data_IF_089944382252
#
_entry.id   IF_089944382252
#
_cell.length_a   1.000
_cell.length_b   1.000
_cell.length_c   1.000
_cell.angle_alpha   90.00
_cell.angle_beta   90.00
_cell.angle_gamma   90.00
#
_symmetry.space_group_name_H-M   'P 1'
#
loop_
_entity.id
_entity.type
_entity.pdbx_description
1 polymer ?
#
# COMPACT_ATOMS: atom_id res chain seq x y z
N UNK A 1 1.59 -52.41 24.74
CA UNK A 1 2.23 -52.01 23.82
C UNK A 1 2.46 -50.57 23.88
N UNK A 2 3.38 -49.49 24.55
CA UNK A 2 3.47 -48.37 24.53
C UNK A 2 3.94 -47.69 23.31
N UNK A 3 3.66 -46.85 22.39
CA UNK A 3 4.37 -45.96 21.38
C UNK A 3 4.12 -44.30 21.72
N UNK A 4 5.42 -44.22 22.10
CA UNK A 4 5.58 -42.62 22.49
C UNK A 4 5.90 -42.03 21.54
N UNK A 5 5.33 -41.63 20.58
CA UNK A 5 5.44 -40.65 19.18
C UNK A 5 5.89 -39.10 19.63
N UNK A 6 7.00 -38.99 19.18
CA UNK A 6 7.60 -37.52 19.95
C UNK A 6 7.27 -36.48 18.87
N UNK A 7 5.88 -35.77 19.15
CA UNK A 7 6.16 -34.69 18.40
C UNK A 7 6.88 -33.24 18.70
N UNK A 8 7.82 -33.24 17.24
CA UNK A 8 8.69 -32.32 17.51
C UNK A 8 8.06 -30.81 16.81
N UNK A 9 7.68 -30.70 17.56
CA UNK A 9 6.87 -28.34 17.02
C UNK A 9 8.43 -27.70 16.60
N UNK A 10 8.32 -28.26 15.15
CA UNK A 10 8.95 -27.41 14.65
C UNK A 10 8.62 -25.56 14.38
N UNK A 11 8.68 -25.04 15.12
CA UNK A 11 8.78 -23.21 15.72
C UNK A 11 9.63 -22.48 14.60
N UNK A 12 9.07 -22.88 12.81
CA UNK A 12 10.05 -22.06 11.92
C UNK A 12 9.26 -20.81 12.18
N UNK A 13 9.78 -20.24 13.21
CA UNK A 13 9.92 -18.45 12.74
C UNK A 13 9.68 -18.04 11.70
N UNK A 14 8.60 -17.35 10.89
CA UNK A 14 8.44 -16.98 9.75
C UNK A 14 8.77 -15.51 10.33
N UNK A 15 10.27 -15.23 9.52
CA UNK A 15 10.97 -13.94 9.59
C UNK A 15 10.58 -13.83 8.51
N UNK A 16 9.17 -13.21 7.92
CA UNK A 16 8.94 -12.27 6.68
C UNK A 16 9.99 -11.28 6.43
N UNK A 17 10.82 -11.52 5.57
CA UNK A 17 11.67 -9.83 5.08
C UNK A 17 10.74 -8.75 4.68
N UNK A 18 10.63 -7.70 4.88
CA UNK A 18 9.52 -6.89 4.80
C UNK A 18 9.96 -6.12 3.30
N UNK A 19 8.91 -5.98 2.45
CA UNK A 19 8.47 -5.39 1.11
C UNK A 19 8.79 -4.13 1.21
N UNK A 20 9.95 -3.41 1.07
CA UNK A 20 10.65 -2.10 0.94
C UNK A 20 10.23 -1.35 -0.30
N UNK A 21 10.12 0.17 -0.24
CA UNK A 21 10.03 0.89 -1.56
C UNK A 21 11.13 0.94 -2.57
N UNK A 22 12.51 0.24 -1.69
CA UNK A 22 13.45 -0.01 -2.81
C UNK A 22 13.47 -1.64 -3.49
N UNK A 23 12.14 -2.47 -2.57
CA UNK A 23 12.18 -3.89 -3.52
C UNK A 23 11.19 -3.39 -4.30
N UNK A 24 10.04 -2.39 -3.98
CA UNK A 24 9.31 -2.37 -5.52
C UNK A 24 9.64 -1.43 -6.34
N UNK A 25 10.70 -0.89 -6.10
CA UNK A 25 11.30 0.00 -7.41
C UNK A 25 12.04 -1.42 -8.30
N UNK A 26 12.37 -2.09 -7.81
CA UNK A 26 13.01 -3.27 -8.79
C UNK A 26 12.08 -4.24 -9.91
N UNK A 27 10.65 -3.69 -9.45
CA UNK A 27 9.39 -4.48 -10.20
C UNK A 27 10.11 -3.85 -11.45
N UNK A 28 9.45 -4.44 -12.98
CA UNK A 28 9.52 -3.73 -13.98
C UNK A 28 8.01 -2.52 -13.85
N UNK A 29 8.15 -1.98 -15.05
CA UNK A 29 7.40 -0.49 -15.14
C UNK A 29 5.95 -1.38 -15.16
N UNK A 30 5.28 -1.93 -15.39
CA UNK A 30 4.03 -2.47 -15.65
C UNK A 30 3.87 -3.33 -14.21
N UNK A 31 4.49 -4.19 -13.68
CA UNK A 31 4.04 -4.12 -12.30
C UNK A 31 4.10 -3.07 -11.48
N UNK A 32 4.87 -2.33 -11.13
CA UNK A 32 4.97 -1.16 -10.56
C UNK A 32 3.50 -0.10 -10.75
N UNK A 33 3.23 -0.33 -12.67
CA UNK A 33 2.04 0.86 -12.47
C UNK A 33 0.78 0.02 -11.85
N UNK A 34 0.78 -1.14 -12.20
CA UNK A 34 -0.88 -2.06 -11.73
C UNK A 34 -0.61 -2.37 -10.25
N UNK A 35 0.64 -2.42 -9.46
CA UNK A 35 0.68 -2.23 -7.97
C UNK A 35 -0.12 -0.76 -7.90
N UNK A 36 0.33 0.42 -7.79
CA UNK A 36 0.04 1.81 -7.96
C UNK A 36 -1.93 2.09 -8.08
N UNK A 37 -2.03 1.82 -9.21
CA UNK A 37 -3.11 1.60 -9.57
C UNK A 37 -4.72 1.24 -8.55
N UNK A 38 -3.75 -0.74 -8.39
CA UNK A 38 -4.42 -0.83 -7.37
C UNK A 38 -4.50 -0.80 -5.72
N UNK A 39 -3.64 -0.38 -5.77
CA UNK A 39 -3.48 0.94 -4.11
C UNK A 39 -4.44 2.01 -4.35
N UNK A 40 -4.64 2.67 -5.23
CA UNK A 40 -5.50 3.78 -4.89
C UNK A 40 -6.97 3.48 -5.13
N UNK A 41 -6.86 2.08 -6.35
CA UNK A 41 -8.17 1.79 -6.22
C UNK A 41 -8.83 1.00 -4.94
N UNK A 42 -8.25 0.48 -4.07
CA UNK A 42 -8.68 -0.47 -2.72
C UNK A 42 -8.81 0.03 -1.40
N UNK A 43 -7.45 1.68 -1.97
CA UNK A 43 -8.26 2.77 -0.64
C UNK A 43 -9.49 3.48 -0.87
N UNK A 44 -9.40 3.94 -1.80
CA UNK A 44 -11.42 4.83 -2.61
C UNK A 44 -11.99 4.27 -2.31
N UNK A 45 -12.06 2.88 -2.48
CA UNK A 45 -13.02 1.74 -2.34
C UNK A 45 -13.38 1.17 -1.02
N UNK A 46 -12.57 1.23 0.00
CA UNK A 46 -12.72 0.66 1.53
C UNK A 46 -13.08 2.12 1.75
N UNK A 47 -12.25 2.98 1.75
CA UNK A 47 -13.08 4.62 2.46
C UNK A 47 -14.62 5.31 1.63
N UNK A 48 -14.89 4.56 1.02
CA UNK A 48 -16.32 4.65 0.25
C UNK A 48 -17.33 3.93 0.70
N UNK A 49 -16.91 2.71 1.32
CA UNK A 49 -17.77 1.71 1.52
C UNK A 49 -18.11 1.33 2.81
N UNK A 50 -16.84 2.19 3.38
CA UNK A 50 -17.12 2.80 5.22
C UNK A 50 -17.68 3.63 5.41
N UNK A 51 -18.20 4.11 4.81
CA UNK A 51 -18.78 5.55 5.00
C UNK A 51 -18.85 6.84 4.45
N UNK A 52 -17.44 6.98 3.86
CA UNK A 52 -17.11 8.09 3.78
C UNK A 52 -16.71 8.47 1.98
N UNK A 53 -18.22 8.18 1.36
CA UNK A 53 -17.93 8.16 -0.11
C UNK A 53 -17.09 9.52 -0.95
N UNK A 54 -17.63 11.12 0.15
CA UNK A 54 -16.79 12.13 -0.31
C UNK A 54 -15.11 11.93 -0.52
N UNK A 55 -14.68 10.94 0.56
CA UNK A 55 -13.27 10.93 0.74
C UNK A 55 -12.79 10.30 -0.32
N UNK A 56 -13.27 8.75 -0.21
CA UNK A 56 -13.27 7.58 -1.88
C UNK A 56 -13.00 8.31 -2.93
N UNK A 57 -14.28 9.24 -3.44
CA UNK A 57 -13.97 10.30 -4.39
C UNK A 57 -12.69 10.93 -4.62
N UNK A 58 -12.46 11.81 -3.33
CA UNK A 58 -11.18 12.56 -3.56
C UNK A 58 -10.31 11.48 -3.76
N UNK A 59 -10.01 10.60 -3.25
CA UNK A 59 -8.54 9.50 -3.91
C UNK A 59 -8.51 9.06 -4.97
N UNK A 60 -9.65 8.69 -5.74
CA UNK A 60 -9.94 8.58 -6.74
C UNK A 60 -9.37 9.76 -8.06
N UNK A 61 -10.26 10.90 -7.75
CA UNK A 61 -9.61 12.40 -8.12
C UNK A 61 -8.22 12.82 -8.26
N UNK A 62 -7.89 12.42 -6.79
CA UNK A 62 -6.58 12.85 -6.57
C UNK A 62 -5.23 12.32 -7.68
N UNK A 63 -5.36 11.05 -8.18
CA UNK A 63 -4.64 10.34 -8.92
C UNK A 63 -4.93 10.13 -10.06
N UNK A 64 -6.17 10.09 -10.56
CA UNK A 64 -6.82 10.10 -12.02
C UNK A 64 -7.24 11.01 -12.71
N UNK A 65 -7.40 11.75 -11.65
CA UNK A 65 -7.66 13.34 -12.13
C UNK A 65 -6.38 14.22 -13.11
N UNK A 66 -6.41 15.51 -13.21
CA UNK A 66 -5.65 16.40 -13.86
C UNK A 66 -4.15 16.43 -14.12
N UNK A 67 -3.80 16.05 -12.75
CA UNK A 67 -2.71 15.35 -12.59
C UNK A 67 -2.01 14.22 -12.77
N UNK A 68 -2.95 13.23 -13.30
CA UNK A 68 -2.71 11.68 -13.07
C UNK A 68 -0.72 11.70 -13.08
N UNK A 69 -0.23 12.12 -14.46
CA UNK A 69 1.07 12.05 -14.66
C UNK A 69 1.81 12.26 -13.26
N UNK A 70 2.08 13.64 -13.09
CA UNK A 70 2.92 14.03 -11.59
C UNK A 70 2.49 13.63 -10.82
N UNK A 71 1.06 13.06 -10.48
CA UNK A 71 1.00 12.43 -9.48
C UNK A 71 1.75 10.87 -9.27
N UNK A 72 1.56 10.08 -10.64
CA UNK A 72 2.42 8.83 -10.60
C UNK A 72 3.73 9.53 -10.16
N UNK A 73 4.04 9.86 -10.70
CA UNK A 73 5.26 10.42 -10.99
C UNK A 73 6.14 11.37 -9.35
N UNK A 74 5.24 11.66 -8.70
CA UNK A 74 5.22 12.41 -7.29
C UNK A 74 5.84 10.69 -6.46
N UNK A 75 4.87 9.47 -6.57
CA UNK A 75 4.83 8.39 -5.46
C UNK A 75 6.14 7.96 -6.46
N UNK A 76 6.48 7.53 -7.06
CA UNK A 76 7.87 7.16 -7.47
C UNK A 76 9.02 7.48 -7.25
N UNK A 77 8.70 9.00 -6.56
CA UNK A 77 10.35 10.31 -6.54
C UNK A 77 10.30 10.01 -4.64
N UNK A 78 8.88 9.43 -3.81
CA UNK A 78 8.88 10.18 -2.78
C UNK A 78 9.31 7.90 -2.56
N UNK A 79 8.76 7.27 -3.10
CA UNK A 79 9.59 5.77 -3.06
C UNK A 79 11.12 5.59 -3.20
N UNK A 80 11.47 6.72 -3.89
CA UNK A 80 13.10 6.46 -4.50
C UNK A 80 13.92 7.16 -3.37
N UNK A 81 13.24 8.82 -2.23
CA UNK A 81 13.98 9.59 -1.22
C UNK A 81 13.10 8.22 0.05
N UNK A 82 12.64 7.57 0.18
CA UNK A 82 12.67 6.93 1.48
C UNK A 82 12.53 5.19 0.97
N UNK A 83 13.58 4.57 0.55
CA UNK A 83 13.92 3.50 0.19
C UNK A 83 13.37 2.37 0.84
N UNK A 84 13.73 2.35 2.29
CA UNK A 84 13.58 1.61 3.74
C UNK A 84 12.17 1.72 4.17
N UNK A 85 11.03 1.97 3.72
CA UNK A 85 9.90 2.29 3.92
C UNK A 85 8.91 1.64 3.20
N UNK A 86 7.91 1.53 3.75
CA UNK A 86 7.01 0.20 3.02
C UNK A 86 5.85 1.22 2.01
N UNK A 87 5.47 0.72 0.76
CA UNK A 87 4.86 1.40 -0.38
C UNK A 87 4.14 1.80 0.13
N UNK A 88 2.87 1.33 0.49
CA UNK A 88 2.01 1.31 1.71
C UNK A 88 1.73 2.66 2.16
N UNK A 89 2.60 2.70 2.90
CA UNK A 89 3.05 3.74 3.93
C UNK A 89 3.03 4.94 3.37
N UNK A 90 4.02 5.37 2.21
CA UNK A 90 4.05 6.18 1.07
C UNK A 90 3.18 6.95 0.99
N UNK A 91 2.10 5.62 -0.13
CA UNK A 91 0.82 5.71 -0.45
C UNK A 91 -0.17 6.63 0.08
N UNK A 92 -0.30 6.18 1.55
CA UNK A 92 -1.21 6.46 2.63
C UNK A 92 -0.71 8.04 2.81
N UNK A 93 0.42 8.60 3.22
CA UNK A 93 1.31 9.61 2.99
C UNK A 93 0.53 11.39 2.20
N UNK A 94 1.26 10.25 0.99
CA UNK A 94 0.82 11.20 -0.11
C UNK A 94 -0.97 11.20 -0.08
N UNK A 95 -1.48 10.40 -0.21
CA UNK A 95 -3.33 10.46 -0.03
C UNK A 95 -3.63 11.10 0.85
N UNK A 96 -3.30 11.22 2.42
CA UNK A 96 -4.07 12.06 3.34
C UNK A 96 -3.17 13.42 3.02
N UNK A 97 -1.63 13.56 2.32
CA UNK A 97 -1.67 15.42 1.87
C UNK A 97 -2.91 15.59 1.36
N UNK A 98 -3.03 15.19 0.07
CA UNK A 98 -4.05 15.24 -0.89
C UNK A 98 -5.62 15.28 -0.25
N UNK A 99 -6.11 14.55 0.35
CA UNK A 99 -7.49 14.21 0.48
C UNK A 99 -7.63 14.67 1.74
N UNK A 100 -6.51 14.80 3.05
CA UNK A 100 -6.70 15.11 4.56
C UNK A 100 -6.85 13.73 5.11
N UNK A 101 -6.77 13.80 6.76
CA UNK A 101 -6.86 12.32 7.63
C UNK A 101 -7.78 10.80 6.49
N UNK A 102 -7.32 10.15 6.92
CA UNK A 102 -7.86 8.54 6.04
C UNK A 102 -8.61 8.34 7.25
N UNK A 103 -8.88 8.73 8.69
CA UNK A 103 -9.40 8.01 9.65
C UNK A 103 -10.43 7.98 9.76
N UNK A 104 -11.37 7.05 10.36
CA UNK A 104 -12.51 7.12 10.41
C UNK A 104 -12.55 8.30 11.60
N UNK A 105 -14.16 9.20 11.62
CA UNK A 105 -14.19 9.62 12.89
C UNK A 105 -15.64 8.37 13.70
N UNK A 106 -14.72 8.09 14.83
CA UNK A 106 -15.76 6.83 15.05
C UNK A 106 -16.91 7.46 16.02
#
# INVERSE_FOLDING_TARGET
MLYAGLAVAVSNAAYAESFTAKDFLKLNEAHQKFWIEGAIDMTGLVISTGGNKQKGRCVFEWYYGDKHAERNSLILASMKKYPDVPPNAIMVALIERGCGSLKAKG
#
